data_IF_321023792939
#
_entry.id   IF_321023792939
#
_cell.length_a   1.000
_cell.length_b   1.000
_cell.length_c   1.000
_cell.angle_alpha   90.00
_cell.angle_beta   90.00
_cell.angle_gamma   90.00
#
_symmetry.space_group_name_H-M   'P 1'
#
loop_
_entity.id
_entity.type
_entity.pdbx_description
1 polymer ?
#
# COMPACT_ATOMS: atom_id res chain seq x y z
N UNK A 1 -7.35 0.76 3.13
CA UNK A 1 -8.50 0.79 1.56
C UNK A 1 -9.24 -0.26 2.15
N UNK A 2 -9.32 -1.43 2.76
CA UNK A 2 -10.43 -2.51 3.17
C UNK A 2 -10.98 -2.19 4.54
N UNK A 3 -9.93 -1.40 5.62
CA UNK A 3 -9.88 -1.48 6.59
C UNK A 3 -9.29 -0.22 6.74
N UNK A 4 -9.82 1.01 7.07
CA UNK A 4 -9.62 2.25 7.37
C UNK A 4 -9.20 2.43 8.53
N UNK A 5 -9.92 1.87 9.93
CA UNK A 5 -9.20 1.75 10.73
C UNK A 5 -7.84 1.52 11.46
N UNK A 6 -6.96 1.62 10.22
CA UNK A 6 -5.52 1.41 9.95
C UNK A 6 -4.70 2.04 9.35
N UNK A 7 -5.70 3.43 9.22
CA UNK A 7 -5.47 5.14 8.92
C UNK A 7 -5.12 5.55 9.66
N UNK A 8 -3.76 6.27 9.87
CA UNK A 8 -3.27 7.41 10.85
C UNK A 8 -4.73 8.28 11.47
N UNK A 9 -4.86 8.03 12.52
CA UNK A 9 -6.17 9.19 12.91
C UNK A 9 -6.53 10.81 12.75
N UNK A 10 -7.36 10.91 11.46
CA UNK A 10 -7.66 12.21 10.92
C UNK A 10 -7.59 11.97 9.60
N UNK A 11 -7.06 10.97 8.96
CA UNK A 11 -6.46 10.72 7.49
C UNK A 11 -7.45 9.76 6.74
N UNK A 12 -8.66 9.06 7.55
CA UNK A 12 -9.18 8.01 6.94
C UNK A 12 -10.03 8.53 6.10
N UNK A 13 -10.58 8.41 4.32
CA UNK A 13 -11.54 8.86 4.21
C UNK A 13 -12.88 8.66 3.98
N UNK A 14 -12.88 7.03 4.58
CA UNK A 14 -14.37 6.07 4.80
C UNK A 14 -14.39 5.89 6.26
N UNK A 15 -15.61 5.62 6.60
CA UNK A 15 -15.59 5.12 7.93
C UNK A 15 -15.31 3.10 7.85
N UNK A 16 -15.65 2.99 6.52
CA UNK A 16 -15.24 1.43 6.52
C UNK A 16 -14.84 0.92 5.39
N UNK A 17 -14.46 -0.51 4.48
CA UNK A 17 -13.45 -0.30 3.12
C UNK A 17 -14.26 0.51 1.83
N UNK A 18 -13.13 0.64 1.30
CA UNK A 18 -13.64 1.45 -0.12
C UNK A 18 -14.28 0.25 -1.08
N UNK A 19 -15.71 1.14 -0.84
CA UNK A 19 -17.15 0.58 -1.55
C UNK A 19 -17.06 0.02 -2.89
N UNK A 20 -16.31 1.16 -3.57
CA UNK A 20 -16.38 1.16 -5.32
C UNK A 20 -15.35 -0.24 -5.41
N UNK A 21 -14.30 -0.02 -4.70
CA UNK A 21 -13.34 -1.47 -5.12
C UNK A 21 -13.97 -3.03 -4.79
N UNK A 22 -14.74 -2.69 -3.46
CA UNK A 22 -15.61 -4.18 -3.57
C UNK A 22 -16.32 -4.50 -4.40
N UNK A 23 -17.12 -3.42 -5.02
CA UNK A 23 -18.14 -3.47 -6.39
C UNK A 23 -17.61 -4.21 -7.40
N UNK A 24 -16.12 -3.80 -7.44
CA UNK A 24 -15.62 -4.22 -8.53
C UNK A 24 -15.25 -5.70 -8.30
N UNK A 25 -14.77 -5.91 -7.77
CA UNK A 25 -13.77 -7.26 -7.06
C UNK A 25 -15.36 -8.27 -7.17
N UNK A 26 -16.32 -7.42 -6.81
CA UNK A 26 -17.37 -8.68 -6.53
C UNK A 26 -18.03 -9.03 -8.16
N UNK A 27 -18.29 -7.85 -8.98
CA UNK A 27 -18.53 -8.05 -10.21
C UNK A 27 -17.72 -8.78 -11.18
N UNK A 28 -16.48 -8.76 -11.13
CA UNK A 28 -15.32 -9.37 -11.38
C UNK A 28 -15.40 -11.04 -11.22
N UNK A 29 -15.93 -11.15 -9.90
CA UNK A 29 -15.10 -12.49 -9.22
C UNK A 29 -13.96 -13.30 -8.80
N UNK A 30 -13.60 -11.77 -8.20
CA UNK A 30 -12.34 -11.89 -8.13
C UNK A 30 -11.99 -11.38 -6.24
N UNK A 31 -11.17 -12.89 -5.97
CA UNK A 31 -10.54 -12.63 -4.46
C UNK A 31 -9.81 -11.40 -4.15
N UNK A 32 -10.14 -11.48 -2.82
CA UNK A 32 -9.19 -9.95 -2.14
C UNK A 32 -8.31 -10.54 -0.81
N UNK A 33 -7.05 -11.38 -0.60
CA UNK A 33 -5.73 -11.08 0.29
C UNK A 33 -5.49 -9.62 0.15
N UNK A 34 -6.32 -9.04 2.07
CA UNK A 34 -6.10 -8.11 2.45
C UNK A 34 -4.56 -8.06 3.09
N UNK A 35 -3.28 -7.14 2.79
CA UNK A 35 -1.84 -6.72 3.00
C UNK A 35 -2.67 -6.59 4.33
N UNK A 36 -1.21 -6.94 5.68
CA UNK A 36 -1.18 -6.06 7.13
C UNK A 36 -0.66 -4.78 6.45
N UNK A 37 -1.09 -3.30 7.36
CA UNK A 37 -0.61 -2.12 6.89
C UNK A 37 0.91 -1.75 7.69
N UNK A 38 2.17 -2.16 7.24
CA UNK A 38 3.15 -1.97 7.75
C UNK A 38 3.81 -1.09 8.56
N UNK A 39 2.86 0.25 9.14
CA UNK A 39 2.77 1.26 9.75
C UNK A 39 2.34 0.65 11.19
N UNK A 40 0.82 0.26 10.85
CA UNK A 40 0.21 -0.26 12.21
C UNK A 40 0.99 -1.47 12.70
N UNK A 41 1.80 -1.98 12.08
CA UNK A 41 2.22 -3.56 12.58
C UNK A 41 3.65 -2.98 13.30
N UNK A 42 4.45 -2.02 12.77
CA UNK A 42 5.55 -1.29 12.91
C UNK A 42 5.36 -0.15 14.42
N UNK A 43 4.48 0.62 14.03
CA UNK A 43 4.25 1.59 14.90
C UNK A 43 2.85 1.77 15.92
N UNK A 44 2.14 0.83 15.59
CA UNK A 44 0.54 0.78 16.28
C UNK A 44 -0.29 1.77 15.58
N UNK A 45 -1.31 2.12 16.23
CA UNK A 45 -2.45 2.63 15.81
C UNK A 45 -2.27 4.27 16.61
N UNK A 46 -1.19 4.46 17.82
CA UNK A 46 -1.10 5.63 18.84
C UNK A 46 0.06 6.20 17.79
N UNK A 47 0.43 6.69 16.87
CA UNK A 47 0.96 7.22 16.37
C UNK A 47 0.61 8.72 15.16
N UNK A 48 1.51 9.35 14.64
CA UNK A 48 1.48 10.44 13.76
C UNK A 48 1.53 10.41 12.28
N UNK A 49 1.31 10.60 11.89
CA UNK A 49 1.66 10.99 10.42
C UNK A 49 3.22 10.82 10.00
N UNK A 50 3.52 10.23 8.96
CA UNK A 50 5.21 10.51 8.21
C UNK A 50 5.35 10.49 7.22
N UNK A 51 6.59 10.78 7.37
CA UNK A 51 7.20 10.39 5.31
C UNK A 51 8.15 9.44 5.42
N UNK A 52 8.51 8.91 4.05
CA UNK A 52 9.13 8.58 3.45
C UNK A 52 10.87 8.01 3.98
N UNK A 53 11.03 9.03 4.80
CA UNK A 53 12.50 9.27 5.59
C UNK A 53 12.53 8.79 6.53
N UNK A 54 11.41 8.90 7.51
CA UNK A 54 11.38 8.36 8.61
C UNK A 54 11.37 6.71 8.64
N UNK A 55 10.31 6.09 7.37
CA UNK A 55 10.28 4.97 7.33
C UNK A 55 11.64 4.12 6.57
N UNK A 56 11.98 4.80 5.92
CA UNK A 56 13.50 4.45 5.68
C UNK A 56 14.47 4.18 5.96
N UNK A 57 14.82 3.36 7.00
CA UNK A 57 15.36 3.11 7.83
C UNK A 57 15.62 1.39 8.04
N UNK A 58 16.86 0.57 8.57
CA UNK A 58 17.34 -0.64 8.38
C UNK A 58 16.25 -1.27 9.50
N UNK A 59 15.60 -0.81 10.48
CA UNK A 59 14.58 -1.63 11.66
C UNK A 59 13.10 -1.86 10.60
N UNK A 60 12.79 -0.62 9.63
CA UNK A 60 11.76 -0.77 9.43
C UNK A 60 11.62 -1.24 7.87
N UNK A 61 12.65 -1.66 7.37
CA UNK A 61 13.15 -1.72 5.81
C UNK A 61 12.97 -3.50 6.29
N UNK A 62 14.08 -4.27 7.27
CA UNK A 62 13.65 -5.44 7.87
C UNK A 62 12.41 -5.84 7.96
N UNK A 63 11.71 -5.15 8.80
CA UNK A 63 10.36 -5.38 9.09
C UNK A 63 9.36 -5.98 7.73
N UNK A 64 9.22 -4.69 7.08
CA UNK A 64 8.60 -4.68 5.47
C UNK A 64 9.17 -5.82 4.59
N UNK A 65 10.53 -6.34 5.05
CA UNK A 65 11.40 -7.63 3.85
C UNK A 65 10.74 -8.63 4.70
N UNK A 66 10.31 -9.04 5.48
CA UNK A 66 10.05 -10.34 6.41
C UNK A 66 8.63 -10.17 5.85
N UNK A 67 7.60 -9.37 5.90
CA UNK A 67 5.97 -9.26 5.49
C UNK A 67 6.29 -9.69 3.99
N UNK A 68 6.98 -9.12 3.38
CA UNK A 68 6.88 -9.21 1.70
C UNK A 68 7.12 -10.57 1.22
N UNK A 69 8.66 -11.07 2.44
CA UNK A 69 8.85 -12.49 1.93
C UNK A 69 7.66 -13.76 2.89
N UNK A 70 6.20 -13.36 3.32
CA UNK A 70 5.17 -13.82 3.87
C UNK A 70 4.28 -13.51 2.62
N UNK A 71 3.79 -12.76 2.54
CA UNK A 71 3.01 -12.45 1.44
C UNK A 71 3.92 -13.45 -0.16
N UNK A 72 5.03 -12.73 -0.74
CA UNK A 72 5.30 -14.50 -1.33
C UNK A 72 4.83 -15.47 -1.68
N UNK A 73 5.62 -16.00 -0.37
CA UNK A 73 5.07 -17.73 -0.01
C UNK A 73 3.47 -18.16 -0.25
N UNK A 74 2.79 -16.81 0.29
CA UNK A 74 1.16 -17.14 0.06
C UNK A 74 1.03 -17.13 -1.72
N UNK A 75 1.15 -15.88 -2.50
CA UNK A 75 1.37 -16.21 -3.33
C UNK A 75 1.73 -17.44 -4.59
N UNK A 76 2.58 -17.78 -3.46
CA UNK A 76 3.47 -18.97 -4.67
C UNK A 76 2.32 -20.26 -3.86
N UNK A 77 1.96 -20.18 -2.90
CA UNK A 77 0.57 -21.03 -2.88
C UNK A 77 -0.29 -21.14 -3.44
N UNK A 78 -0.87 -20.05 -3.66
CA UNK A 78 -2.37 -19.49 -4.64
C UNK A 78 -1.10 -20.17 -6.39
N UNK A 79 -0.71 -19.62 -6.50
CA UNK A 79 0.21 -20.19 -8.10
C UNK A 79 -0.22 -21.74 -7.93
N UNK A 80 0.78 -22.06 -7.18
CA UNK A 80 0.72 -23.81 -7.47
C UNK A 80 -0.56 -24.42 -7.07
N UNK A 81 -2.00 -24.12 -6.45
CA UNK A 81 -2.88 -24.50 -6.74
C UNK A 81 -3.79 -23.95 -8.08
N UNK A 82 -3.29 -23.15 -8.86
CA UNK A 82 -3.71 -23.20 -10.12
C UNK A 82 -4.73 -21.43 -10.13
N UNK A 83 -4.45 -20.51 -9.28
CA UNK A 83 -4.96 -19.60 -9.00
C UNK A 83 -4.20 -18.28 -9.87
N UNK A 84 -4.88 -17.43 -10.45
CA UNK A 84 -4.09 -15.98 -10.95
C UNK A 84 -4.03 -15.02 -10.22
N UNK A 85 -2.83 -15.29 -9.74
CA UNK A 85 -2.36 -13.59 -8.99
C UNK A 85 -2.60 -12.58 -10.02
N UNK A 86 -3.24 -11.72 -9.59
CA UNK A 86 -3.59 -10.38 -10.53
C UNK A 86 -2.50 -9.39 -10.82
N UNK A 87 -2.23 -8.98 -9.52
CA UNK A 87 -1.50 -7.90 -9.19
C UNK A 87 -1.43 -7.80 -7.44
N UNK A 88 -1.20 -6.42 -7.04
CA UNK A 88 -0.86 -5.70 -5.44
C UNK A 88 -1.99 -4.30 -5.82
N UNK A 89 -2.60 -3.79 -5.15
CA UNK A 89 -2.95 -2.20 -5.37
C UNK A 89 -2.57 -1.96 -3.61
N UNK A 90 -1.74 -0.39 -3.95
CA UNK A 90 -1.03 0.27 -2.75
C UNK A 90 -1.55 1.20 -2.46
N UNK A 91 -1.65 2.46 -2.13
CA UNK A 91 -2.34 3.64 -1.47
C UNK A 91 -1.78 4.64 -2.10
N UNK A 92 -1.75 5.45 -3.30
CA UNK A 92 -1.50 6.47 -3.72
C UNK A 92 -0.72 7.66 -2.44
N UNK A 93 0.45 7.78 -2.51
CA UNK A 93 1.36 9.00 -1.47
C UNK A 93 1.78 8.46 -0.63
N UNK A 94 1.29 7.44 0.06
CA UNK A 94 1.67 6.38 1.68
C UNK A 94 3.23 6.34 1.02
N UNK A 95 3.62 6.60 2.33
CA UNK A 95 5.24 6.87 2.58
C UNK A 95 5.77 5.18 3.06
N UNK A 96 4.97 4.41 3.17
CA UNK A 96 5.06 2.64 2.73
C UNK A 96 4.56 2.37 1.95
N UNK A 97 3.03 2.25 1.57
CA UNK A 97 2.61 2.02 0.53
C UNK A 97 2.13 2.11 -0.82
N UNK A 98 2.87 4.07 -1.07
CA UNK A 98 2.60 4.11 -2.62
C UNK A 98 3.39 3.21 -3.64
N UNK A 99 2.36 3.57 -4.69
CA UNK A 99 3.22 2.55 -5.90
C UNK A 99 4.03 3.29 -6.64
N UNK A 100 3.74 4.44 -7.60
CA UNK A 100 4.73 5.44 -7.63
C UNK A 100 5.09 6.19 -7.03
N UNK A 101 4.35 6.96 -6.26
CA UNK A 101 4.84 8.40 -5.40
C UNK A 101 4.94 7.85 -3.92
N UNK A 102 5.24 8.45 -3.23
CA UNK A 102 5.34 9.02 -1.43
C UNK A 102 5.59 10.33 -1.07
N UNK A 103 5.01 10.10 0.25
CA UNK A 103 4.89 11.81 0.45
C UNK A 103 6.75 11.93 1.50
N UNK A 104 7.05 12.85 1.22
CA UNK A 104 8.95 12.97 1.25
C UNK A 104 9.02 13.81 2.34
N UNK A 105 10.19 14.47 3.08
CA UNK A 105 10.78 15.40 3.46
C UNK A 105 11.97 15.28 4.14
N UNK A 106 12.55 15.61 3.68
CA UNK A 106 14.25 15.22 4.54
C UNK A 106 14.35 16.53 5.63
N UNK A 107 13.39 17.23 6.32
CA UNK A 107 13.08 18.44 7.53
C UNK A 107 12.43 17.95 8.08
N UNK A 108 11.39 16.80 8.22
CA UNK A 108 10.92 16.20 9.47
C UNK A 108 11.08 15.53 10.12
N UNK A 109 12.28 16.11 10.85
CA UNK A 109 12.72 15.86 12.49
C UNK A 109 12.36 16.34 13.25
N UNK A 110 12.73 15.58 15.15
CA UNK A 110 12.43 16.17 15.95
C UNK A 110 11.26 16.43 16.77
N UNK A 111 10.28 17.24 16.99
CA UNK A 111 8.74 17.57 17.57
C UNK A 111 8.11 17.62 16.70
N UNK A 112 7.11 16.30 16.59
CA UNK A 112 5.80 16.66 15.84
C UNK A 112 4.95 17.86 15.33
N UNK A 113 5.07 18.87 15.98
CA UNK A 113 3.86 19.71 15.78
C UNK A 113 4.81 20.96 14.66
N UNK A 114 6.62 20.49 14.49
CA UNK A 114 6.69 21.37 13.76
C UNK A 114 6.79 20.51 11.78
N UNK A 115 5.88 19.25 11.99
CA UNK A 115 6.26 18.95 10.73
C UNK A 115 4.81 19.13 10.45
N UNK A 116 4.70 20.31 9.16
CA UNK A 116 3.84 20.76 8.28
C UNK A 116 3.47 20.47 6.98
N UNK A 117 4.14 20.63 6.37
CA UNK A 117 4.59 20.25 4.94
C UNK A 117 5.17 19.38 4.41
N UNK A 118 4.78 18.09 3.49
CA UNK A 118 5.71 17.84 2.67
C UNK A 118 5.57 17.23 1.27
N UNK A 119 6.51 17.55 0.73
CA UNK A 119 6.60 16.89 -0.64
C UNK A 119 6.27 15.54 -1.10
N UNK A 120 5.86 15.79 -2.62
CA UNK A 120 6.11 13.96 -3.48
C UNK A 120 6.81 13.84 -3.51
N UNK A 121 7.38 12.36 -4.06
CA UNK A 121 8.73 12.42 -4.99
C UNK A 121 8.06 10.74 -5.73
N UNK A 122 8.98 10.95 -6.74
CA UNK A 122 8.64 9.54 -7.35
C UNK A 122 9.04 8.55 -6.96
N UNK A 123 9.01 8.05 -6.00
CA UNK A 123 9.86 6.69 -5.27
C UNK A 123 8.67 6.19 -4.63
N UNK A 124 8.30 4.60 -4.84
CA UNK A 124 7.02 4.16 -4.49
C UNK A 124 7.59 3.95 -2.70
N UNK A 125 6.62 3.34 -1.82
CA UNK A 125 6.51 3.55 -0.57
C UNK A 125 7.81 2.28 -0.27
N UNK A 126 8.56 2.32 1.14
CA UNK A 126 9.12 1.22 1.49
C UNK A 126 8.94 -0.01 1.49
N UNK A 127 7.02 -0.57 1.81
CA UNK A 127 7.02 -1.81 1.51
C UNK A 127 6.65 -2.03 0.45
N UNK A 128 6.15 -1.23 -0.70
CA UNK A 128 6.16 -1.78 -1.60
C UNK A 128 7.70 -1.97 -2.21
N UNK A 129 8.83 -1.28 -2.39
CA UNK A 129 9.95 -1.49 -2.77
C UNK A 129 10.24 -3.02 -2.12
N UNK A 130 10.29 -3.34 -0.97
CA UNK A 130 10.28 -5.03 -0.42
C UNK A 130 9.54 -5.68 -0.91
N UNK A 131 8.07 -5.41 -1.52
CA UNK A 131 7.13 -6.32 -2.51
C UNK A 131 7.61 -6.68 -3.57
N UNK A 132 8.25 -5.64 -4.19
CA UNK A 132 8.44 -5.53 -6.00
C UNK A 132 9.89 -6.77 -5.60
N UNK A 133 10.87 -6.48 -4.83
CA UNK A 133 11.83 -7.27 -4.81
C UNK A 133 11.83 -8.79 -4.47
N UNK A 134 10.19 -9.22 -3.92
CA UNK A 134 10.03 -10.67 -3.65
C UNK A 134 8.88 -11.22 -4.37
N UNK A 135 8.30 -10.42 -4.87
CA UNK A 135 6.94 -10.74 -5.81
C UNK A 135 7.35 -10.44 -7.60
N UNK A 136 8.58 -10.15 -8.17
CA UNK A 136 9.12 -10.16 -9.28
C UNK A 136 8.21 -9.30 -10.17
N UNK A 137 7.41 -9.89 -11.32
CA UNK A 137 7.16 -9.37 -12.36
C UNK A 137 5.34 -9.02 -12.40
N UNK A 138 5.27 -9.44 -10.80
CA UNK A 138 3.55 -9.20 -10.68
C UNK A 138 3.19 -7.80 -10.60
N UNK A 139 2.16 -7.46 -11.18
CA UNK A 139 1.24 -6.01 -11.54
C UNK A 139 1.37 -5.51 -9.91
N UNK A 140 1.19 -4.17 -10.28
CA UNK A 140 1.13 -3.04 -8.89
C UNK A 140 0.65 -2.02 -9.35
N UNK A 141 -0.44 -1.22 -9.25
CA UNK A 141 -1.44 -0.60 -9.02
C UNK A 141 -1.67 0.20 -8.03
N UNK A 142 -2.00 1.63 -7.95
CA UNK A 142 -2.76 2.23 -6.65
C UNK A 142 -3.92 3.03 -6.60
N UNK A 143 -4.44 3.06 -5.53
CA UNK A 143 -5.52 3.51 -4.86
C UNK A 143 -5.43 5.14 -4.73
N UNK A 144 -5.62 6.06 -5.34
CA UNK A 144 -5.86 7.66 -5.80
C UNK A 144 -7.03 8.35 -5.05
N UNK A 145 -7.18 8.83 -3.68
CA UNK A 145 -8.89 8.87 -3.20
C UNK A 145 -8.69 10.93 -4.01
N UNK A 146 -8.22 10.95 -4.88
CA UNK A 146 -8.26 12.56 -5.22
C UNK A 146 -9.04 11.54 -7.24
N UNK A 147 -8.45 10.58 -7.67
CA UNK A 147 -8.45 9.91 -9.19
C UNK A 147 -9.14 8.51 -9.03
N UNK A 148 -10.55 8.60 -8.32
CA UNK A 148 -10.80 7.09 -8.04
C UNK A 148 -11.19 6.42 -9.36
N UNK A 149 -12.03 7.14 -10.32
CA UNK A 149 -12.69 6.97 -11.67
C UNK A 149 -11.40 6.17 -12.56
N UNK A 150 -10.13 6.79 -12.31
CA UNK A 150 -9.07 6.31 -12.73
C UNK A 150 -8.35 5.31 -12.45
N UNK A 151 -7.94 5.23 -10.81
CA UNK A 151 -7.98 4.00 -10.24
C UNK A 151 -8.63 2.91 -10.02
N UNK A 152 -10.08 3.13 -10.60
CA UNK A 152 -10.66 1.90 -10.90
C UNK A 152 -10.50 0.96 -12.56
N UNK A 153 -10.04 1.96 -13.09
CA UNK A 153 -9.95 1.76 -14.33
C UNK A 153 -8.52 1.28 -14.46
N UNK A 154 -7.48 1.23 -13.76
CA UNK A 154 -6.21 1.16 -14.08
C UNK A 154 -6.44 -0.40 -13.25
N UNK A 155 -7.02 -0.71 -12.45
CA UNK A 155 -7.28 -2.07 -11.07
C UNK A 155 -7.79 -3.38 -12.43
N UNK A 156 -9.45 -2.26 -12.97
CA UNK A 156 -9.67 -3.01 -13.83
C UNK A 156 -9.22 -3.65 -14.81
N UNK A 157 -8.01 -3.26 -15.89
CA UNK A 157 -6.64 -3.24 -16.40
C UNK A 157 -6.04 -4.32 -16.14
N UNK A 158 -6.13 -4.75 -14.63
CA UNK A 158 -4.83 -5.92 -14.29
C UNK A 158 -6.21 -7.32 -14.91
N UNK A 159 -7.29 -6.88 -14.52
CA UNK A 159 -8.05 -8.60 -14.61
C UNK A 159 -7.87 -8.37 -16.28
N UNK A 160 -7.85 -8.18 -17.13
CA UNK A 160 -7.22 -8.16 -18.93
C UNK A 160 -6.45 -9.54 -18.86
N UNK A 161 -6.18 -10.27 -19.39
CA UNK A 161 -5.10 -11.49 -20.09
C UNK A 161 -4.80 -10.33 -21.42
N UNK A 162 -3.23 -10.79 -20.91
CA UNK A 162 -2.80 -10.35 -22.54
C UNK A 162 -3.41 -11.45 -23.72
#
# INVERSE_FOLDING_TARGET
MLNQNSVVMGLAKRKGPVEELLQLVLREGIGIVQLPCPETGYYGLRRFWAVREQFDNPGFRNYCEKLASEIRDLVREYIRNGYDVIGVIGISGSPSCGVTESGSSENWIGPPYEAKEYDKVKKSGIFIEELRKKLGDLKFEEWDWREVEDSLSKIENLMKKD
#
